data_IF_344606892920
#
_entry.id   IF_344606892920
#
_cell.length_a   1.000
_cell.length_b   1.000
_cell.length_c   1.000
_cell.angle_alpha   90.00
_cell.angle_beta   90.00
_cell.angle_gamma   90.00
#
_symmetry.space_group_name_H-M   'P 1'
#
loop_
_entity.id
_entity.type
_entity.pdbx_description
1 polymer ?
#
# COMPACT_ATOMS: atom_id res chain seq x y z
N UNK A 1 9.57 14.41 -40.56
CA UNK A 1 8.72 15.03 -39.29
C UNK A 1 10.12 15.57 -38.30
N UNK A 2 10.53 16.57 -38.39
CA UNK A 2 11.00 17.04 -37.84
C UNK A 2 10.79 16.72 -36.42
N UNK A 3 12.47 16.06 -35.75
CA UNK A 3 12.45 15.48 -33.88
C UNK A 3 12.65 16.67 -33.43
N UNK A 4 11.26 17.02 -32.22
CA UNK A 4 11.57 18.17 -31.61
C UNK A 4 12.63 17.55 -30.48
N UNK A 5 13.91 18.84 -30.33
CA UNK A 5 14.47 18.15 -29.57
C UNK A 5 13.74 18.98 -28.11
N UNK A 6 13.55 17.88 -27.24
CA UNK A 6 13.30 17.68 -26.04
C UNK A 6 14.50 18.55 -25.42
N UNK A 7 13.77 20.09 -24.87
CA UNK A 7 14.63 20.71 -23.92
C UNK A 7 15.14 19.80 -22.63
N UNK A 8 15.73 20.91 -22.22
CA UNK A 8 16.63 19.97 -21.29
C UNK A 8 15.29 19.50 -19.72
N UNK A 9 14.58 20.58 -19.78
CA UNK A 9 13.46 19.97 -18.27
C UNK A 9 12.32 18.75 -18.82
N UNK A 10 12.06 18.78 -20.10
CA UNK A 10 11.22 17.84 -20.64
C UNK A 10 12.15 16.57 -20.91
N UNK A 11 13.56 16.34 -21.02
CA UNK A 11 14.10 15.21 -20.47
C UNK A 11 13.99 14.48 -19.66
N UNK A 12 14.51 15.25 -18.33
CA UNK A 12 14.63 15.08 -17.03
C UNK A 12 13.09 14.46 -16.44
N UNK A 13 11.92 15.27 -16.70
CA UNK A 13 10.74 14.72 -16.92
C UNK A 13 10.72 13.80 -16.95
N UNK A 14 10.74 13.30 -18.64
CA UNK A 14 10.02 12.01 -19.41
C UNK A 14 11.46 10.90 -18.24
N UNK A 15 12.24 11.52 -18.07
CA UNK A 15 13.23 10.31 -17.21
C UNK A 15 12.56 9.44 -15.93
N UNK A 16 12.27 11.02 -15.55
CA UNK A 16 11.54 10.92 -13.93
C UNK A 16 9.95 9.99 -14.27
N UNK A 17 9.10 10.48 -14.96
CA UNK A 17 8.23 9.59 -15.20
C UNK A 17 8.28 8.15 -15.94
N UNK A 18 9.10 7.78 -16.17
CA UNK A 18 9.68 6.41 -16.40
C UNK A 18 10.49 5.90 -15.08
N UNK A 19 11.29 6.29 -14.64
CA UNK A 19 11.61 5.80 -13.13
C UNK A 19 10.41 5.43 -12.45
N UNK A 20 9.12 6.29 -12.29
CA UNK A 20 8.31 6.22 -11.32
C UNK A 20 7.33 5.06 -12.15
N UNK A 21 7.11 4.41 -13.24
CA UNK A 21 6.35 3.20 -13.79
C UNK A 21 7.06 2.48 -13.21
N UNK A 22 7.88 2.36 -13.41
CA UNK A 22 9.47 1.15 -13.83
C UNK A 22 8.88 0.57 -12.09
N UNK A 23 9.15 1.96 -10.81
CA UNK A 23 9.15 1.67 -9.19
C UNK A 23 7.30 1.42 -9.08
N UNK A 24 6.50 1.54 -9.88
CA UNK A 24 5.22 0.82 -9.78
C UNK A 24 4.94 -0.57 -10.38
N UNK A 25 5.40 -0.47 -11.35
CA UNK A 25 5.75 -2.30 -11.79
C UNK A 25 6.26 -2.72 -10.76
N UNK A 26 7.49 -2.29 -10.58
CA UNK A 26 8.28 -3.18 -9.69
C UNK A 26 7.68 -3.28 -8.42
N UNK A 27 7.17 -2.34 -7.82
CA UNK A 27 5.97 -2.85 -6.69
C UNK A 27 4.75 -4.00 -6.45
N UNK A 28 4.38 -3.76 -8.10
CA UNK A 28 3.34 -4.67 -7.95
C UNK A 28 3.77 -6.47 -8.18
N UNK A 29 5.03 -6.21 -8.77
CA UNK A 29 5.39 -7.71 -9.21
C UNK A 29 6.07 -7.69 -7.75
N UNK A 30 6.74 -7.47 -7.18
CA UNK A 30 6.90 -7.63 -5.72
C UNK A 30 6.00 -7.91 -4.97
N UNK A 31 4.88 -7.57 -4.92
CA UNK A 31 3.52 -7.94 -3.92
C UNK A 31 3.03 -9.01 -4.24
N UNK A 32 3.03 -9.42 -5.63
CA UNK A 32 2.74 -10.76 -6.15
C UNK A 32 3.67 -11.82 -5.78
N UNK A 33 4.90 -11.54 -5.44
CA UNK A 33 5.56 -12.45 -5.23
C UNK A 33 6.09 -12.79 -3.59
N UNK A 34 5.08 -11.53 -2.65
CA UNK A 34 5.13 -12.31 -1.22
C UNK A 34 4.17 -12.60 -1.01
N UNK A 35 2.79 -12.37 -1.70
CA UNK A 35 2.07 -13.00 -1.90
C UNK A 35 1.71 -14.53 -2.41
N UNK A 36 2.18 -14.77 -3.39
CA UNK A 36 2.59 -16.21 -3.82
C UNK A 36 3.47 -16.71 -2.92
N UNK A 37 4.16 -16.35 -1.84
CA UNK A 37 5.18 -16.88 -1.17
C UNK A 37 4.63 -17.76 -0.20
N UNK A 38 3.38 -16.42 0.45
CA UNK A 38 2.23 -16.80 1.97
C UNK A 38 1.77 -18.11 1.11
N UNK A 39 1.04 -18.43 -0.29
CA UNK A 39 0.58 -18.95 -0.82
C UNK A 39 1.41 -20.35 -0.59
N UNK A 40 2.51 -20.59 -1.19
CA UNK A 40 3.19 -21.48 -1.75
C UNK A 40 3.86 -22.06 -0.45
N UNK A 41 3.93 -21.63 0.85
CA UNK A 41 4.44 -22.25 2.16
C UNK A 41 3.36 -22.18 3.01
N UNK A 42 2.21 -22.02 2.86
CA UNK A 42 1.70 -21.90 3.96
C UNK A 42 1.39 -23.73 4.47
N UNK A 43 1.35 -23.86 5.81
CA UNK A 43 1.19 -25.34 6.30
C UNK A 43 -0.44 -25.93 7.00
N UNK A 44 -1.14 -24.75 7.12
CA UNK A 44 -2.58 -25.07 6.94
C UNK A 44 -3.22 -24.63 6.19
N UNK A 45 -4.04 -26.14 5.95
CA UNK A 45 -5.26 -26.23 4.68
C UNK A 45 -6.46 -25.29 4.53
N UNK A 46 -6.69 -24.67 5.87
CA UNK A 46 -7.58 -24.17 6.80
C UNK A 46 -7.54 -22.52 6.72
N UNK A 47 -6.20 -22.34 6.49
CA UNK A 47 -5.88 -21.03 6.42
C UNK A 47 -6.19 -19.77 4.57
N UNK A 48 -6.76 -18.66 5.03
CA UNK A 48 -7.55 -18.27 4.23
C UNK A 48 -7.17 -16.64 4.42
N UNK A 49 -8.31 -15.88 3.24
CA UNK A 49 -7.80 -14.04 3.72
C UNK A 49 -8.56 -13.51 4.76
N UNK A 50 -9.54 -15.06 5.14
CA UNK A 50 -10.82 -14.52 6.56
C UNK A 50 -10.31 -15.04 7.85
N UNK A 51 -9.28 -16.35 7.99
CA UNK A 51 -8.79 -16.41 9.06
C UNK A 51 -6.94 -16.52 9.12
N UNK A 52 -6.38 -15.11 8.96
CA UNK A 52 -5.63 -14.86 9.37
C UNK A 52 -4.75 -14.93 10.66
N UNK A 53 -5.69 -15.82 11.76
CA UNK A 53 -4.78 -16.30 12.54
C UNK A 53 -4.68 -17.57 12.68
N UNK A 54 -4.74 -18.63 11.56
CA UNK A 54 -4.71 -19.78 11.40
C UNK A 54 -3.50 -19.73 10.22
N UNK A 55 -3.07 -18.69 9.90
CA UNK A 55 -1.63 -18.71 8.94
C UNK A 55 -0.18 -19.47 9.53
N UNK A 56 0.02 -20.33 9.31
CA UNK A 56 1.32 -21.11 9.67
C UNK A 56 2.46 -21.29 8.76
N UNK A 57 3.37 -20.61 8.76
CA UNK A 57 4.37 -20.60 7.79
C UNK A 57 5.95 -20.97 8.67
N UNK A 58 6.77 -21.76 7.60
CA UNK A 58 7.99 -21.69 8.53
C UNK A 58 8.78 -20.64 9.25
N UNK A 59 9.57 -20.49 10.45
CA UNK A 59 9.61 -19.51 11.00
C UNK A 59 11.12 -18.86 9.99
N UNK A 60 11.72 -19.03 8.98
CA UNK A 60 12.80 -18.49 7.54
C UNK A 60 11.79 -17.95 7.09
N UNK A 61 11.12 -18.84 6.47
CA UNK A 61 9.67 -17.82 5.89
C UNK A 61 9.58 -16.47 6.31
N UNK A 62 9.14 -17.22 7.52
CA UNK A 62 7.65 -15.81 8.11
C UNK A 62 8.86 -14.57 8.14
N UNK A 63 9.80 -14.76 8.59
CA UNK A 63 10.85 -13.71 8.82
C UNK A 63 11.18 -13.30 7.87
N UNK A 64 11.39 -13.90 6.30
CA UNK A 64 12.03 -13.35 5.43
C UNK A 64 10.58 -12.59 4.70
N UNK A 65 9.20 -13.17 4.74
CA UNK A 65 8.37 -12.40 4.33
C UNK A 65 7.55 -11.59 5.34
N UNK A 66 8.15 -10.86 6.47
CA UNK A 66 8.25 -9.94 7.20
C UNK A 66 9.29 -9.00 7.16
N UNK A 67 10.53 -9.01 6.67
CA UNK A 67 11.30 -7.92 6.27
C UNK A 67 11.00 -7.70 4.90
N UNK A 68 10.49 -8.63 4.07
CA UNK A 68 9.55 -8.32 2.54
C UNK A 68 8.62 -7.18 2.67
N UNK A 69 7.88 -7.46 3.78
CA UNK A 69 6.67 -6.62 4.02
C UNK A 69 6.92 -5.55 4.30
N UNK A 70 8.23 -5.29 5.44
CA UNK A 70 8.46 -3.36 5.75
C UNK A 70 8.76 -2.84 5.05
N UNK A 71 10.34 -3.78 4.36
CA UNK A 71 10.48 -3.59 2.90
C UNK A 71 9.41 -2.58 1.86
N UNK A 72 8.48 -3.39 1.56
CA UNK A 72 7.31 -3.03 0.87
C UNK A 72 6.34 -2.08 1.24
N UNK A 73 5.61 -1.83 2.56
CA UNK A 73 4.76 -1.22 2.98
C UNK A 73 5.01 0.39 3.96
N UNK A 74 6.94 -0.09 4.04
CA UNK A 74 7.37 1.52 5.12
C UNK A 74 8.62 1.79 3.76
N UNK A 75 9.50 0.74 3.64
CA UNK A 75 11.11 1.18 2.91
C UNK A 75 10.65 1.88 1.58
N UNK A 76 10.08 0.96 0.61
CA UNK A 76 9.60 1.39 -0.45
C UNK A 76 8.83 2.68 -0.40
N UNK A 77 7.55 2.73 -0.24
CA UNK A 77 6.78 4.43 0.38
C UNK A 77 7.83 5.29 1.13
N UNK A 78 8.24 5.29 2.06
CA UNK A 78 9.44 6.41 2.61
C UNK A 78 10.29 6.84 1.55
N UNK A 79 11.31 5.81 0.75
CA UNK A 79 12.17 5.92 -0.11
C UNK A 79 11.74 6.72 -1.66
N UNK A 80 10.08 6.17 -1.83
CA UNK A 80 9.98 7.16 -3.12
C UNK A 80 9.28 9.21 -2.59
N UNK A 81 9.79 9.59 -1.52
CA UNK A 81 9.15 10.48 -1.46
C UNK A 81 10.55 11.59 -1.78
N UNK A 82 11.93 10.91 -1.88
CA UNK A 82 13.50 11.22 -2.39
C UNK A 82 13.47 11.19 -4.15
N UNK A 83 11.56 10.45 -4.47
CA UNK A 83 12.05 10.70 -6.35
C UNK A 83 11.15 11.56 -6.76
N UNK A 84 9.91 12.07 -6.12
CA UNK A 84 8.76 13.20 -6.32
C UNK A 84 8.88 14.18 -6.49
N UNK A 85 8.39 15.28 -6.70
CA UNK A 85 7.95 16.29 -6.76
C UNK A 85 7.61 16.82 -5.91
N UNK A 86 7.27 18.39 -5.12
CA UNK A 86 7.24 18.75 -3.71
C UNK A 86 5.54 18.46 -3.65
N UNK A 87 4.93 18.80 -4.71
CA UNK A 87 3.28 19.32 -5.04
C UNK A 87 2.91 17.21 -4.39
N UNK A 88 3.50 16.40 -4.86
CA UNK A 88 3.02 15.08 -5.10
C UNK A 88 3.58 14.60 -3.57
N UNK A 89 4.43 15.31 -2.91
CA UNK A 89 4.61 15.02 -1.40
C UNK A 89 3.92 14.93 -0.81
N UNK A 90 3.06 16.70 -1.32
CA UNK A 90 1.97 17.07 -0.31
C UNK A 90 0.71 16.42 -0.64
N UNK A 91 0.38 15.89 -1.90
CA UNK A 91 -0.73 15.11 -1.78
C UNK A 91 -0.80 14.13 -1.21
N UNK A 92 0.59 12.92 -1.10
CA UNK A 92 0.81 11.93 -0.43
C UNK A 92 0.23 12.53 1.19
N UNK A 93 1.61 13.02 1.65
CA UNK A 93 1.13 13.29 3.08
C UNK A 93 -0.40 14.01 3.74
N UNK A 94 -1.36 14.60 2.50
CA UNK A 94 -2.46 14.59 2.81
C UNK A 94 -3.70 12.96 2.90
N UNK A 95 -3.12 12.47 1.70
CA UNK A 95 -3.86 10.96 1.26
C UNK A 95 -3.00 10.46 2.66
N UNK A 96 -1.94 10.25 3.06
CA UNK A 96 -1.78 9.45 4.31
C UNK A 96 -2.22 10.06 5.71
N UNK A 97 -2.65 10.96 5.72
CA UNK A 97 -3.12 11.77 7.50
C UNK A 97 -4.74 11.63 7.22
N UNK A 98 -5.30 11.67 6.04
CA UNK A 98 -6.55 11.56 5.86
C UNK A 98 -7.08 9.98 5.99
N UNK A 99 -6.21 8.56 6.00
CA UNK A 99 -6.06 7.07 5.92
C UNK A 99 -6.03 7.28 7.43
N UNK A 100 -4.70 7.62 8.13
CA UNK A 100 -4.45 7.65 9.63
C UNK A 100 -5.97 8.33 10.64
N UNK A 101 -6.61 9.20 9.99
CA UNK A 101 -7.86 10.08 10.55
C UNK A 101 -9.12 8.89 10.33
N UNK A 102 -8.92 7.80 9.00
CA UNK A 102 -10.29 7.25 8.76
C UNK A 102 -10.13 5.93 9.77
N UNK A 103 -8.74 5.55 10.04
CA UNK A 103 -8.41 4.30 10.98
C UNK A 103 -9.18 4.96 12.44
N UNK A 104 -8.15 5.67 12.84
CA UNK A 104 -8.43 6.75 14.06
C UNK A 104 -10.21 6.93 14.36
N UNK A 105 -11.09 7.12 13.47
CA UNK A 105 -11.93 7.11 13.57
C UNK A 105 -12.99 6.15 13.54
N UNK A 106 -12.49 5.16 12.25
CA UNK A 106 -12.90 4.19 11.55
C UNK A 106 -13.32 2.90 12.47
N UNK A 107 -12.11 2.43 13.17
CA UNK A 107 -11.95 1.14 14.06
C UNK A 107 -12.92 1.66 15.42
N UNK A 108 -12.78 2.40 16.09
CA UNK A 108 -13.57 2.69 17.04
C UNK A 108 -15.10 2.99 16.88
N UNK A 109 -15.62 3.39 15.63
CA UNK A 109 -16.85 3.53 15.24
C UNK A 109 -17.34 1.89 14.82
N UNK A 110 -16.71 1.54 13.98
CA UNK A 110 -16.82 0.23 13.84
C UNK A 110 -17.34 -0.87 14.94
N UNK A 111 -16.09 -0.94 16.34
CA UNK A 111 -16.38 -1.61 17.30
C UNK A 111 -16.98 -1.28 18.14
N UNK A 112 -18.31 0.02 17.94
CA UNK A 112 -19.64 0.39 18.85
C UNK A 112 -20.59 -0.26 17.95
N UNK A 113 -20.14 -0.60 16.42
CA UNK A 113 -21.33 -0.93 15.77
C UNK A 113 -21.41 -2.26 15.96
N UNK A 114 -20.30 -2.97 16.23
CA UNK A 114 -20.07 -4.01 16.67
C UNK A 114 -20.70 -4.57 17.69
N UNK A 115 -20.64 -3.78 18.83
CA UNK A 115 -20.85 -3.93 20.22
C UNK A 115 -22.51 -3.82 20.30
N UNK A 116 -23.04 -3.26 19.08
CA UNK A 116 -24.58 -3.24 19.16
C UNK A 116 -25.24 -4.57 18.23
N UNK A 117 -24.83 -5.28 17.42
CA UNK A 117 -24.68 -6.15 16.63
C UNK A 117 -25.18 -5.53 15.24
N UNK A 118 -24.72 -4.64 14.53
CA UNK A 118 -25.23 -4.08 13.41
C UNK A 118 -23.69 -5.07 12.36
N UNK A 119 -22.92 -5.04 12.89
CA UNK A 119 -21.73 -5.52 11.97
C UNK A 119 -20.57 -6.48 12.64
N UNK A 120 -20.21 -7.50 11.86
CA UNK A 120 -19.29 -8.17 12.46
C UNK A 120 -18.38 -7.39 13.76
N UNK A 121 -17.05 -7.81 14.58
CA UNK A 121 -16.39 -7.80 14.79
C UNK A 121 -14.90 -7.22 14.13
N UNK A 122 -14.45 -6.13 14.59
CA UNK A 122 -13.44 -5.68 13.79
C UNK A 122 -12.22 -6.54 13.43
N UNK A 123 -11.84 -7.06 12.25
CA UNK A 123 -10.56 -8.26 12.42
C UNK A 123 -8.83 -7.17 11.71
N UNK A 124 -7.93 -7.47 12.44
CA UNK A 124 -6.60 -6.93 11.94
C UNK A 124 -6.71 -6.92 10.38
N UNK A 125 -7.19 -7.31 9.47
CA UNK A 125 -7.50 -6.88 7.93
C UNK A 125 -8.29 -6.34 7.71
N UNK A 126 -9.46 -6.21 8.37
CA UNK A 126 -10.65 -5.03 8.31
C UNK A 126 -9.70 -3.31 8.52
N UNK A 127 -9.09 -3.69 10.19
CA UNK A 127 -8.40 -2.29 9.87
C UNK A 127 -7.20 -1.74 9.40
N UNK A 128 -6.40 -2.34 8.63
CA UNK A 128 -5.28 -2.86 7.72
C UNK A 128 -6.30 -2.48 6.40
N UNK A 129 -7.00 -2.90 5.69
CA UNK A 129 -7.76 -2.24 5.04
C UNK A 129 -8.58 -1.21 4.82
N UNK A 130 -8.85 -0.61 5.78
CA UNK A 130 -9.41 0.76 6.06
C UNK A 130 -8.25 1.54 5.76
N UNK A 131 -7.04 1.73 6.42
CA UNK A 131 -6.16 1.82 6.03
C UNK A 131 -5.50 2.58 4.77
N UNK A 132 -5.44 0.95 4.09
CA UNK A 132 -4.85 1.17 3.00
C UNK A 132 -5.98 1.50 1.94
N UNK A 133 -7.48 1.34 2.12
CA UNK A 133 -8.40 1.60 1.05
C UNK A 133 -8.65 3.42 1.01
N UNK A 134 -8.64 3.79 2.18
CA UNK A 134 -8.39 5.07 2.40
C UNK A 134 -7.10 5.85 1.67
N UNK A 135 -6.08 5.69 2.08
CA UNK A 135 -4.98 5.80 1.36
C UNK A 135 -5.13 5.87 -0.10
N UNK A 136 -5.34 5.19 -0.50
CA UNK A 136 -5.51 4.84 -2.01
C UNK A 136 -6.64 5.78 -2.93
N UNK A 137 -8.33 5.58 -2.31
CA UNK A 137 -9.17 6.55 -2.79
C UNK A 137 -8.66 7.93 -2.55
N UNK A 138 -7.94 8.68 -1.49
CA UNK A 138 -7.48 10.03 -1.09
C UNK A 138 -6.59 10.53 -1.77
N UNK A 139 -5.57 9.55 -2.25
CA UNK A 139 -4.68 9.37 -3.36
C UNK A 139 -4.95 9.37 -4.30
N UNK A 140 -5.65 8.90 -4.87
CA UNK A 140 -6.52 9.23 -6.22
C UNK A 140 -7.57 10.59 -6.26
N UNK A 141 -8.11 10.44 -5.61
CA UNK A 141 -9.11 11.78 -5.11
C UNK A 141 -8.44 13.22 -5.40
N UNK A 142 -7.11 13.54 -4.71
CA UNK A 142 -5.96 14.64 -4.30
C UNK A 142 -5.33 14.54 -5.89
N UNK A 143 -5.07 13.53 -6.64
CA UNK A 143 -4.30 13.23 -8.08
C UNK A 143 -5.13 13.82 -9.46
N UNK A 144 -6.68 13.77 -9.35
CA UNK A 144 -7.64 14.08 -9.94
C UNK A 144 -7.91 15.72 -9.92
N UNK A 145 -7.57 16.30 -8.63
CA UNK A 145 -8.20 17.36 -8.71
C UNK A 145 -6.96 18.52 -8.92
N UNK A 146 -5.78 18.24 -8.58
CA UNK A 146 -4.57 18.73 -8.70
C UNK A 146 -3.56 18.81 -10.01
#
# INVERSE_FOLDING_TARGET
>A
MAGRELGPGERTARRNRRRMYYFLGGSVVFGAVLGGAIKSFELSERAGLHDITALRLPPVVAALLAIGFLAALIGIPVYSFRLIDEVKVQNNLKAMSGACLAVVGGYPAWQALAAGGLVPQPSALGVFLIAYLAMAVLGIAFKIRG
#
